data_IF_854420376849
#
_entry.id   IF_854420376849
#
_cell.length_a   1.000
_cell.length_b   1.000
_cell.length_c   1.000
_cell.angle_alpha   90.00
_cell.angle_beta   90.00
_cell.angle_gamma   90.00
#
_symmetry.space_group_name_H-M   'P 1'
#
loop_
_entity.id
_entity.type
_entity.pdbx_description
1 polymer ?
#
# COMPACT_ATOMS: atom_id res chain seq x y z
N UNK A 1 13.19 13.34 -31.59
CA UNK A 1 12.40 14.42 -32.36
C UNK A 1 13.13 14.96 -33.42
N UNK A 2 12.51 14.76 -34.83
CA UNK A 2 13.27 15.17 -35.69
C UNK A 2 12.40 16.33 -36.86
N UNK A 3 13.23 17.52 -36.89
CA UNK A 3 12.62 18.79 -37.53
C UNK A 3 13.80 19.16 -38.38
N UNK A 4 12.78 19.20 -39.93
CA UNK A 4 13.19 19.49 -41.19
C UNK A 4 12.49 20.54 -42.33
N UNK A 5 13.28 20.63 -42.66
CA UNK A 5 12.62 22.18 -43.51
C UNK A 5 13.37 21.30 -45.05
N UNK A 6 11.82 21.50 -46.38
CA UNK A 6 12.21 21.20 -47.31
C UNK A 6 12.89 22.03 -48.15
N UNK A 7 13.58 23.10 -47.41
CA UNK A 7 13.92 24.94 -48.45
C UNK A 7 15.93 24.21 -47.65
N UNK A 8 16.36 23.64 -46.98
CA UNK A 8 17.36 23.55 -46.77
C UNK A 8 17.99 22.25 -46.92
N UNK A 9 19.27 22.13 -47.85
CA UNK A 9 19.68 21.35 -49.05
C UNK A 9 20.37 19.92 -47.45
N UNK A 10 20.68 20.69 -46.95
CA UNK A 10 21.39 19.91 -45.19
C UNK A 10 20.04 18.52 -45.14
N UNK A 11 19.11 19.34 -44.62
CA UNK A 11 17.31 17.97 -44.33
C UNK A 11 18.05 17.35 -45.10
N UNK A 12 17.75 17.00 -46.45
CA UNK A 12 17.28 16.25 -48.08
C UNK A 12 18.65 15.30 -47.45
N UNK A 13 19.96 15.95 -47.66
CA UNK A 13 21.23 15.24 -47.33
C UNK A 13 20.97 13.88 -46.30
N UNK A 14 20.81 14.51 -44.83
CA UNK A 14 20.55 13.49 -43.49
C UNK A 14 19.33 12.74 -43.51
N UNK A 15 18.50 13.03 -44.63
CA UNK A 15 17.25 11.98 -44.92
C UNK A 15 18.02 10.58 -45.36
N UNK A 16 18.90 11.25 -46.63
CA UNK A 16 19.01 10.01 -47.51
C UNK A 16 20.80 9.39 -46.86
N UNK A 17 21.39 9.93 -46.26
CA UNK A 17 22.73 9.94 -46.01
C UNK A 17 22.61 8.72 -44.60
N UNK A 18 21.72 9.38 -43.50
CA UNK A 18 21.83 8.96 -42.46
C UNK A 18 20.35 8.10 -41.78
N UNK A 19 19.34 8.37 -42.42
CA UNK A 19 17.82 8.13 -41.93
C UNK A 19 17.56 6.92 -43.11
N UNK A 20 17.96 6.68 -43.99
CA UNK A 20 18.28 5.85 -45.15
C UNK A 20 19.24 4.67 -44.44
N UNK A 21 19.93 4.74 -43.36
CA UNK A 21 20.96 3.47 -42.92
C UNK A 21 19.80 2.63 -41.94
N UNK A 22 20.30 1.19 -42.63
CA UNK A 22 19.46 0.22 -41.86
C UNK A 22 19.47 0.32 -40.51
N UNK A 23 21.13 0.25 -40.10
CA UNK A 23 21.27 0.03 -38.83
C UNK A 23 20.41 1.38 -38.32
N UNK A 24 20.58 2.71 -38.40
CA UNK A 24 20.14 3.89 -37.71
C UNK A 24 18.44 3.34 -38.07
N UNK A 25 17.68 2.93 -39.11
CA UNK A 25 16.31 3.10 -39.14
C UNK A 25 16.15 1.62 -37.99
N UNK A 26 16.63 0.24 -37.74
CA UNK A 26 16.63 -0.79 -37.00
C UNK A 26 17.00 -0.47 -35.60
N UNK A 27 17.66 0.73 -35.40
CA UNK A 27 17.73 0.93 -33.91
C UNK A 27 17.00 1.41 -33.55
N UNK A 28 16.44 2.60 -34.23
CA UNK A 28 15.33 3.67 -33.91
C UNK A 28 14.05 2.80 -33.43
N UNK A 29 13.85 2.44 -34.52
CA UNK A 29 12.59 1.29 -34.36
C UNK A 29 12.27 0.38 -33.22
N UNK A 30 13.75 0.16 -32.54
CA UNK A 30 13.52 -1.39 -31.73
C UNK A 30 13.84 -0.19 -29.71
N UNK A 31 14.32 1.22 -29.97
CA UNK A 31 15.14 1.70 -28.68
C UNK A 31 14.46 3.11 -28.67
N UNK A 32 13.64 3.66 -29.72
CA UNK A 32 13.35 5.02 -29.23
C UNK A 32 12.19 5.35 -30.10
N UNK A 33 10.92 6.34 -29.65
CA UNK A 33 9.97 6.66 -30.60
C UNK A 33 10.32 7.82 -30.78
N UNK A 34 10.08 7.68 -32.46
CA UNK A 34 10.66 8.78 -33.52
C UNK A 34 9.45 9.83 -33.68
N UNK A 35 9.96 11.28 -33.52
CA UNK A 35 8.75 11.77 -34.08
C UNK A 35 9.36 12.63 -34.91
N UNK A 36 8.71 12.73 -36.38
CA UNK A 36 9.38 13.37 -37.29
C UNK A 36 8.42 14.58 -37.85
N UNK A 37 8.45 16.05 -38.16
CA UNK A 37 8.39 16.92 -39.10
C UNK A 37 8.60 17.94 -39.58
N UNK A 38 8.39 18.28 -40.97
CA UNK A 38 8.37 19.39 -41.73
C UNK A 38 8.04 20.72 -40.85
N UNK A 39 9.05 21.35 -40.83
CA UNK A 39 8.23 23.34 -40.53
C UNK A 39 7.15 23.83 -41.35
N UNK A 40 6.98 23.51 -42.35
CA UNK A 40 6.05 24.18 -43.74
C UNK A 40 4.38 23.76 -42.87
N UNK A 41 4.36 22.81 -42.01
CA UNK A 41 3.22 21.91 -41.26
C UNK A 41 3.15 22.69 -39.68
N UNK A 42 1.60 23.09 -39.46
CA UNK A 42 1.32 23.94 -38.64
C UNK A 42 1.95 23.29 -37.05
N UNK A 43 2.16 21.75 -36.86
CA UNK A 43 2.60 21.23 -35.90
C UNK A 43 4.03 21.34 -35.65
N UNK A 44 4.70 21.30 -37.05
CA UNK A 44 6.24 21.19 -37.01
C UNK A 44 6.42 23.08 -36.29
N UNK A 45 5.88 23.54 -36.80
CA UNK A 45 6.15 25.45 -36.82
C UNK A 45 6.14 25.21 -34.91
N UNK A 46 4.68 25.02 -34.23
CA UNK A 46 4.83 24.74 -32.97
C UNK A 46 6.24 24.23 -32.62
N UNK A 47 6.47 23.18 -33.03
CA UNK A 47 7.30 22.11 -32.29
C UNK A 47 8.79 22.53 -32.39
N UNK A 48 8.78 23.73 -33.66
CA UNK A 48 10.14 24.90 -33.87
C UNK A 48 10.08 26.01 -32.56
N UNK A 49 9.07 26.47 -32.34
CA UNK A 49 9.06 27.60 -31.66
C UNK A 49 9.30 26.79 -30.12
N UNK A 50 8.37 25.90 -29.65
CA UNK A 50 8.52 25.27 -28.23
C UNK A 50 9.77 24.80 -28.42
N UNK A 51 10.68 24.70 -28.88
CA UNK A 51 12.50 23.91 -28.95
C UNK A 51 13.55 24.83 -29.58
N UNK A 52 12.76 26.31 -29.57
CA UNK A 52 13.75 27.17 -30.06
C UNK A 52 14.56 27.20 -31.16
N UNK A 53 14.05 26.36 -32.18
CA UNK A 53 15.17 26.03 -33.49
C UNK A 53 15.24 26.74 -34.37
N UNK A 54 16.62 27.12 -35.09
CA UNK A 54 16.77 27.96 -36.05
C UNK A 54 17.58 27.41 -37.09
N UNK A 55 17.95 26.29 -36.82
CA UNK A 55 18.81 25.59 -38.11
C UNK A 55 17.81 24.29 -38.61
N UNK A 56 18.51 23.68 -39.81
CA UNK A 56 17.94 21.93 -39.97
C UNK A 56 18.87 21.52 -40.80
N UNK A 57 18.79 20.49 -40.82
CA UNK A 57 18.28 19.68 -39.71
C UNK A 57 18.35 19.71 -38.32
N UNK A 58 17.13 19.61 -38.17
CA UNK A 58 17.34 19.65 -36.14
C UNK A 58 16.93 18.11 -35.89
N UNK A 59 17.95 17.56 -34.80
CA UNK A 59 17.38 16.17 -34.22
C UNK A 59 17.68 16.66 -33.10
N UNK A 60 16.73 16.25 -32.03
CA UNK A 60 16.96 15.91 -30.25
C UNK A 60 16.35 14.95 -29.93
N UNK A 61 16.95 14.01 -28.75
CA UNK A 61 16.53 12.61 -27.91
C UNK A 61 15.77 13.80 -26.76
N UNK A 62 14.52 13.48 -26.65
CA UNK A 62 13.84 14.01 -25.24
C UNK A 62 13.65 12.91 -24.53
N UNK A 63 13.96 12.90 -23.30
CA UNK A 63 13.68 12.31 -22.06
C UNK A 63 13.19 13.07 -20.81
N UNK A 64 12.12 12.21 -19.99
CA UNK A 64 11.88 12.96 -18.78
C UNK A 64 12.60 12.40 -17.46
N UNK A 65 13.58 12.81 -17.29
CA UNK A 65 14.60 12.55 -15.88
C UNK A 65 13.51 12.19 -14.71
N UNK A 66 13.79 10.79 -13.96
CA UNK A 66 12.96 10.80 -12.45
C UNK A 66 12.86 11.75 -11.79
N UNK A 67 12.31 12.50 -11.42
CA UNK A 67 12.14 13.38 -10.05
C UNK A 67 12.61 14.93 -10.06
N UNK A 68 11.40 14.92 -11.38
CA UNK A 68 11.81 16.44 -11.72
C UNK A 68 10.05 16.94 -12.57
N UNK A 69 9.43 17.00 -11.59
CA UNK A 69 7.72 17.38 -12.01
C UNK A 69 7.98 18.30 -13.32
N UNK A 70 8.87 18.82 -14.13
CA UNK A 70 8.65 19.71 -15.05
C UNK A 70 10.36 19.88 -15.81
N UNK A 71 10.77 18.76 -15.81
CA UNK A 71 11.89 18.54 -16.18
C UNK A 71 12.26 17.73 -17.74
N UNK A 72 12.22 18.20 -19.04
CA UNK A 72 12.58 17.84 -20.00
C UNK A 72 13.68 17.60 -20.16
N UNK A 73 14.64 16.86 -20.19
CA UNK A 73 16.02 16.72 -21.08
C UNK A 73 16.17 16.56 -22.46
N UNK A 74 16.66 17.56 -22.77
CA UNK A 74 16.71 17.65 -24.48
C UNK A 74 18.67 17.53 -25.04
N UNK A 75 18.86 16.78 -25.47
CA UNK A 75 20.02 16.66 -26.03
C UNK A 75 20.18 16.81 -27.60
N UNK A 76 20.09 17.51 -28.37
CA UNK A 76 20.82 17.75 -29.86
C UNK A 76 21.92 17.29 -30.58
N UNK A 77 21.63 17.15 -31.40
CA UNK A 77 22.56 16.51 -32.41
C UNK A 77 23.23 17.60 -33.64
N UNK A 78 24.77 17.64 -32.93
CA UNK A 78 25.39 18.91 -33.49
C UNK A 78 26.41 18.32 -34.48
N UNK A 79 26.53 17.24 -34.72
CA UNK A 79 27.42 16.24 -35.32
C UNK A 79 27.33 16.33 -36.72
N UNK A 80 28.23 16.02 -37.85
CA UNK A 80 27.54 15.81 -39.17
C UNK A 80 26.97 14.08 -39.82
N UNK A 81 27.31 13.42 -40.54
CA UNK A 81 26.24 12.61 -41.20
C UNK A 81 26.84 11.85 -40.58
N UNK A 82 28.26 11.22 -39.55
CA UNK A 82 29.06 10.00 -39.47
C UNK A 82 28.69 9.99 -38.45
N UNK A 83 28.19 10.58 -37.51
CA UNK A 83 28.74 9.76 -36.06
C UNK A 83 27.16 9.67 -35.10
N UNK A 84 25.45 9.68 -35.74
CA UNK A 84 24.41 9.77 -35.90
C UNK A 84 23.89 8.45 -34.46
N UNK A 85 24.80 7.36 -35.47
CA UNK A 85 24.03 5.58 -34.67
C UNK A 85 24.47 5.96 -33.53
N UNK A 86 25.90 6.21 -33.34
CA UNK A 86 26.74 6.36 -32.17
C UNK A 86 26.12 6.87 -30.81
N UNK A 87 25.86 8.70 -31.28
CA UNK A 87 25.63 9.59 -30.53
C UNK A 87 24.02 9.06 -29.51
N UNK A 88 23.48 8.30 -30.92
CA UNK A 88 21.83 7.76 -30.26
C UNK A 88 22.28 6.45 -29.56
N UNK A 89 23.15 5.72 -29.64
CA UNK A 89 23.57 5.01 -28.87
C UNK A 89 23.88 5.32 -27.32
N UNK A 90 24.90 6.07 -27.39
CA UNK A 90 25.09 6.80 -26.26
C UNK A 90 24.30 7.86 -25.35
N UNK A 91 23.25 8.94 -25.77
CA UNK A 91 22.43 9.44 -25.25
C UNK A 91 21.23 8.40 -24.81
N UNK A 92 20.73 7.25 -25.72
CA UNK A 92 19.65 6.02 -25.05
C UNK A 92 20.53 5.86 -23.77
N UNK A 93 21.86 4.88 -24.10
CA UNK A 93 22.46 4.60 -22.74
C UNK A 93 22.54 5.73 -21.48
N UNK A 94 23.21 6.42 -21.71
CA UNK A 94 22.92 7.45 -20.45
C UNK A 94 21.28 7.96 -19.92
N UNK A 95 20.52 8.14 -20.98
CA UNK A 95 19.10 8.00 -20.56
C UNK A 95 18.64 6.68 -19.78
N UNK A 96 18.63 5.65 -20.64
CA UNK A 96 18.65 4.30 -19.62
C UNK A 96 18.65 3.92 -18.31
N UNK A 97 20.08 4.75 -17.77
CA UNK A 97 20.34 4.38 -16.67
C UNK A 97 19.80 4.95 -15.62
N UNK A 98 19.13 6.25 -16.19
CA UNK A 98 18.24 6.84 -15.46
C UNK A 98 17.13 6.87 -15.18
N UNK A 99 16.63 6.42 -16.54
CA UNK A 99 14.80 5.22 -16.04
C UNK A 99 15.33 4.11 -15.11
N UNK A 100 15.79 3.15 -15.30
CA UNK A 100 15.94 1.94 -14.36
C UNK A 100 15.86 2.18 -12.81
N UNK A 101 16.68 3.60 -12.98
CA UNK A 101 17.11 3.59 -11.19
C UNK A 101 15.48 4.50 -10.36
N UNK A 102 15.05 4.64 -11.79
CA UNK A 102 13.17 5.05 -10.88
C UNK A 102 12.40 3.74 -11.04
N UNK A 103 12.63 3.36 -11.84
CA UNK A 103 11.69 2.17 -11.83
C UNK A 103 11.74 1.33 -10.69
N UNK A 104 13.24 1.03 -10.30
CA UNK A 104 13.51 0.88 -9.14
C UNK A 104 12.81 1.34 -7.86
N UNK A 105 12.90 2.44 -8.06
CA UNK A 105 12.41 3.43 -6.47
C UNK A 105 11.34 4.03 -6.53
N UNK A 106 10.49 3.21 -7.78
CA UNK A 106 8.87 3.72 -7.61
C UNK A 106 8.50 1.82 -6.53
N UNK A 107 9.69 1.16 -7.02
CA UNK A 107 9.26 -0.06 -6.60
C UNK A 107 9.06 -0.10 -5.29
N UNK A 108 10.36 0.24 -4.54
CA UNK A 108 10.99 0.00 -3.25
C UNK A 108 9.71 1.06 -2.34
N UNK A 109 9.28 1.81 -3.04
CA UNK A 109 8.48 3.01 -2.34
C UNK A 109 6.91 2.47 -2.18
N UNK A 110 6.34 1.39 -3.18
CA UNK A 110 5.29 0.76 -3.35
C UNK A 110 5.44 -0.65 -2.55
N UNK A 111 6.49 -1.16 -2.58
CA UNK A 111 6.97 -2.35 -1.39
C UNK A 111 6.96 -1.91 -0.49
N UNK A 112 7.49 -0.76 0.40
CA UNK A 112 7.31 0.39 1.45
C UNK A 112 6.17 0.35 2.18
N UNK A 113 5.64 0.66 0.80
CA UNK A 113 4.09 0.94 1.61
C UNK A 113 3.21 -0.21 1.96
N UNK A 114 3.18 -1.22 1.25
CA UNK A 114 2.21 -2.71 1.46
C UNK A 114 3.03 -3.42 2.45
N UNK A 115 4.47 -3.21 2.75
CA UNK A 115 4.78 -3.77 4.34
C UNK A 115 4.37 -3.36 5.41
N UNK A 116 4.02 -1.87 5.42
CA UNK A 116 3.82 -1.03 5.90
C UNK A 116 1.91 -1.36 6.22
N UNK A 117 1.50 -1.59 5.45
CA UNK A 117 0.03 -1.43 5.56
C UNK A 117 -0.60 -3.15 5.91
N UNK A 118 0.36 -4.11 5.66
CA UNK A 118 0.22 -5.22 6.07
C UNK A 118 0.79 -5.58 7.44
N UNK A 119 2.30 -4.89 7.81
CA UNK A 119 2.34 -4.69 9.64
C UNK A 119 1.16 -3.73 10.35
N UNK A 120 0.65 -3.03 9.57
CA UNK A 120 -0.20 -2.31 10.40
C UNK A 120 -1.55 -3.07 10.74
N UNK A 121 -2.57 -4.11 9.68
CA UNK A 121 -3.28 -4.91 9.71
C UNK A 121 -2.74 -5.69 10.83
N UNK A 122 -1.66 -7.08 10.81
CA UNK A 122 -1.15 -7.59 11.60
C UNK A 122 -1.11 -7.14 13.49
N UNK A 123 -0.86 -6.20 13.10
CA UNK A 123 -0.63 -5.48 14.84
C UNK A 123 -2.23 -4.70 15.18
N UNK A 124 -3.29 -4.53 14.64
CA UNK A 124 -4.48 -4.28 14.99
C UNK A 124 -5.35 -5.63 14.90
N UNK A 125 -5.03 -6.65 14.47
CA UNK A 125 -5.71 -7.72 14.43
C UNK A 125 -5.27 -8.42 16.07
N UNK A 126 -3.65 -8.33 16.18
CA UNK A 126 -2.84 -8.82 17.49
C UNK A 126 -3.70 -8.09 18.11
N UNK A 127 -3.62 -6.96 18.54
CA UNK A 127 -4.47 -5.78 19.04
C UNK A 127 -6.09 -6.10 20.02
N UNK A 128 -6.71 -6.64 18.37
CA UNK A 128 -8.38 -6.62 19.00
C UNK A 128 -8.21 -8.50 19.94
N UNK A 129 -7.20 -9.19 19.40
CA UNK A 129 -7.17 -10.63 20.01
C UNK A 129 -7.61 -10.69 21.59
N UNK A 130 -5.90 -9.87 21.92
CA UNK A 130 -5.89 -9.33 23.59
C UNK A 130 -6.89 -8.69 24.33
N UNK A 131 -7.70 -7.53 23.28
CA UNK A 131 -8.78 -7.04 23.91
C UNK A 131 -10.03 -7.80 24.36
N UNK A 132 -9.99 -8.82 23.50
CA UNK A 132 -11.19 -9.98 23.55
C UNK A 132 -10.92 -11.02 24.42
N UNK A 133 -9.41 -11.35 24.74
CA UNK A 133 -9.24 -12.06 25.70
C UNK A 133 -9.58 -11.66 27.13
N UNK A 134 -8.71 -10.77 27.08
CA UNK A 134 -9.02 -9.68 28.37
C UNK A 134 -10.57 -9.48 28.50
N UNK A 135 -11.59 -9.14 28.11
CA UNK A 135 -12.86 -9.35 28.37
C UNK A 135 -13.35 -10.54 28.60
N UNK A 136 -12.89 -11.49 28.00
CA UNK A 136 -13.46 -12.64 28.07
C UNK A 136 -13.31 -13.08 29.32
N UNK A 137 -11.84 -13.09 30.00
CA UNK A 137 -11.37 -13.28 31.29
C UNK A 137 -11.51 -12.33 32.44
N UNK A 138 -12.19 -11.10 32.26
CA UNK A 138 -13.12 -10.16 32.96
C UNK A 138 -14.68 -11.19 33.50
N UNK A 139 -14.79 -11.30 32.31
CA UNK A 139 -16.10 -11.67 32.24
C UNK A 139 -16.79 -13.20 32.87
N UNK A 140 -15.50 -14.07 32.39
CA UNK A 140 -15.23 -15.40 33.47
C UNK A 140 -15.50 -14.92 34.29
N UNK A 141 -14.65 -14.15 35.14
CA UNK A 141 -14.13 -13.96 36.59
C UNK A 141 -15.59 -13.30 37.05
N UNK A 142 -16.31 -12.30 36.57
CA UNK A 142 -17.15 -11.97 36.99
C UNK A 142 -18.50 -13.10 37.12
N UNK A 143 -18.48 -13.75 35.94
CA UNK A 143 -19.27 -14.85 36.00
C UNK A 143 -19.22 -16.13 37.82
N UNK A 144 -18.11 -16.03 37.52
CA UNK A 144 -17.69 -16.83 38.76
C UNK A 144 -17.86 -16.61 40.09
N UNK A 145 -17.59 -15.31 40.33
CA UNK A 145 -17.88 -14.87 41.43
C UNK A 145 -19.19 -14.89 41.73
N UNK A 146 -20.27 -14.29 40.84
CA UNK A 146 -21.60 -14.37 40.73
C UNK A 146 -22.09 -15.75 41.61
N UNK A 147 -21.57 -16.78 40.71
CA UNK A 147 -22.17 -17.72 40.89
C UNK A 147 -21.82 -18.40 42.51
N UNK A 148 -20.48 -18.00 42.87
CA UNK A 148 -19.99 -18.21 44.58
C UNK A 148 -20.68 -17.51 45.32
N UNK A 149 -20.93 -16.31 45.02
CA UNK A 149 -22.00 -15.90 45.91
C UNK A 149 -23.63 -16.09 46.18
N UNK A 150 -24.48 -16.60 44.44
CA UNK A 150 -25.32 -17.81 44.88
C UNK A 150 -25.19 -18.44 45.26
N UNK A 151 -24.24 -19.28 45.82
CA UNK A 151 -23.83 -20.57 46.19
C UNK A 151 -23.82 -20.41 47.70
N UNK A 152 -22.97 -19.40 48.46
CA UNK A 152 -23.32 -19.15 50.09
C UNK A 152 -24.13 -18.61 50.24
N UNK A 153 -25.03 -18.16 49.39
CA UNK A 153 -26.46 -17.71 49.97
C UNK A 153 -27.30 -18.93 50.17
N UNK A 154 -27.57 -19.11 49.03
CA UNK A 154 -28.16 -20.47 48.84
C UNK A 154 -27.54 -21.72 50.03
N UNK A 155 -26.47 -21.81 50.64
CA UNK A 155 -26.08 -22.70 51.70
C UNK A 155 -26.15 -21.87 53.32
N UNK A 156 -26.78 -20.26 53.31
CA UNK A 156 -26.91 -19.47 54.18
C UNK A 156 -28.18 -19.41 54.41
N UNK A 157 -29.56 -19.54 53.65
CA UNK A 157 -30.47 -19.89 53.90
C UNK A 157 -30.62 -21.25 53.89
N UNK A 158 -30.54 -22.35 53.32
CA UNK A 158 -30.77 -23.93 54.11
C UNK A 158 -30.23 -23.68 55.29
N UNK A 159 -29.03 -23.45 55.91
CA UNK A 159 -28.80 -23.25 57.29
C UNK A 159 -29.65 -22.44 58.22
N UNK A 160 -29.87 -21.22 57.91
CA UNK A 160 -31.49 -20.90 58.10
C UNK A 160 -32.49 -21.10 58.75
N UNK A 161 -33.12 -22.04 57.63
CA UNK A 161 -34.12 -22.97 57.72
C UNK A 161 -33.79 -23.92 58.30
N UNK A 162 -32.54 -24.55 58.44
CA UNK A 162 -32.46 -26.25 59.36
C UNK A 162 -32.73 -25.15 60.82
N UNK A 163 -31.82 -24.15 61.25
CA UNK A 163 -31.99 -23.97 62.89
C UNK A 163 -33.66 -23.49 62.99
N UNK A 164 -34.15 -22.95 62.11
CA UNK A 164 -35.79 -22.21 62.12
C UNK A 164 -36.71 -23.22 62.61
N UNK A 165 -36.22 -24.81 61.80
CA UNK A 165 -36.99 -26.19 61.70
C UNK A 165 -36.36 -26.39 63.75
N UNK A 166 -35.29 -26.37 63.65
CA UNK A 166 -34.71 -26.93 65.63
C UNK A 166 -35.37 -26.27 66.19
N UNK A 167 -35.40 -25.29 66.61
CA UNK A 167 -35.75 -24.06 67.39
C UNK A 167 -37.60 -24.01 67.57
N UNK A 168 -38.46 -24.34 66.00
CA UNK A 168 -39.79 -25.09 66.10
C UNK A 168 -39.68 -26.00 66.80
N UNK A 169 -39.23 -27.63 66.98
CA UNK A 169 -38.99 -28.85 67.19
C UNK A 169 -38.62 -28.29 68.75
N UNK A 170 -38.08 -27.59 69.25
CA UNK A 170 -37.86 -27.64 70.60
C UNK A 170 -38.97 -26.57 71.09
N UNK A 171 -39.41 -25.54 70.81
CA UNK A 171 -40.85 -25.17 71.26
C UNK A 171 -41.95 -25.79 71.03
N UNK A 172 -42.17 -26.47 70.27
CA UNK A 172 -43.12 -27.46 70.52
C UNK A 172 -43.21 -28.79 71.71
N UNK A 173 -41.70 -28.91 71.85
CA UNK A 173 -41.18 -29.61 72.93
C UNK A 173 -41.24 -29.60 74.35
N UNK A 174 -41.09 -28.30 74.18
CA UNK A 174 -41.65 -27.30 75.61
C UNK A 174 -43.03 -27.38 75.45
N UNK A 175 -43.80 -26.81 74.78
CA UNK A 175 -45.17 -26.82 74.67
C UNK A 175 -46.01 -28.42 74.90
N UNK A 176 -45.38 -29.37 74.28
CA UNK A 176 -45.99 -30.43 75.08
C UNK A 176 -45.88 -30.73 76.72
N UNK A 177 -47.00 -31.15 77.68
CA UNK A 177 -46.87 -31.29 78.76
C UNK A 177 -46.10 -32.66 79.03
N UNK A 178 -45.94 -32.65 80.58
CA UNK A 178 -45.37 -34.01 80.98
C UNK A 178 -45.91 -35.06 81.18
N UNK A 179 -45.95 -36.49 80.69
CA UNK A 179 -46.68 -37.65 80.11
C UNK A 179 -47.38 -37.50 81.36
N UNK A 180 -48.44 -37.75 81.89
CA UNK A 180 -49.37 -37.78 82.99
C UNK A 180 -48.94 -39.05 83.38
N UNK A 181 -49.03 -39.00 84.87
CA UNK A 181 -48.52 -40.76 86.23
C UNK A 181 -49.47 -41.24 85.26
N UNK A 182 -48.98 -42.51 85.04
CA UNK A 182 -49.57 -43.95 85.48
C UNK A 182 -50.28 -43.84 86.28
N UNK A 183 -51.88 -43.75 86.24
CA UNK A 183 -52.35 -43.93 87.31
C UNK A 183 -52.37 -45.54 88.09
N UNK A 184 -52.90 -45.02 89.49
CA UNK A 184 -52.77 -46.21 90.06
C UNK A 184 -53.81 -47.57 89.30
N UNK A 185 -53.52 -48.65 88.98
CA UNK A 185 -54.06 -50.20 89.49
C UNK A 185 -55.36 -49.71 88.32
N UNK A 186 -55.42 -50.63 87.05
CA UNK A 186 -55.92 -51.84 87.22
C UNK A 186 -54.94 -53.01 86.17
#
# INVERSE_FOLDING_TARGET
>A
VFLHSEMHPASVRFCRQVLSSREVVRYINENVIFWARGIASPEGYRAQRLLGVTTYPFVALITSPPGRSDGVTLSEYNSGAGDFLQWLQTMSARFGTTLTRRRLHVEERDEARQLREQQDREYHETLEADRRKEQAAKEAAEQAAEEERLKREAEEEEQRKRAELVERRESKRKALAEEPERGPGV
#
